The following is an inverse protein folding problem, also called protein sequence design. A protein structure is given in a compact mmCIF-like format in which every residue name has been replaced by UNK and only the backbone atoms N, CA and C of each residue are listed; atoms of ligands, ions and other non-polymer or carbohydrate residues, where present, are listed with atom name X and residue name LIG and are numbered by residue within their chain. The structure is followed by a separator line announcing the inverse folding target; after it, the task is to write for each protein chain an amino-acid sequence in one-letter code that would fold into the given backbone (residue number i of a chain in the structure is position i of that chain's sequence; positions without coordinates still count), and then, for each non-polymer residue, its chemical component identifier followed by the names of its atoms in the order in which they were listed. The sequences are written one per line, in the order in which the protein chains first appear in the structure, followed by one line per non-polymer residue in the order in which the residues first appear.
data_IF_096284901577
#
_entry.id   IF_096284901577
#
_cell.length_a   1.000
_cell.length_b   1.000
_cell.length_c   1.000
_cell.angle_alpha   90.00
_cell.angle_beta   90.00
_cell.angle_gamma   90.00
#
_symmetry.space_group_name_H-M   'P 1'
#
loop_
_entity.id
_entity.type
_entity.pdbx_description
1 polymer ?
#
# COMPACT_ATOMS: atom_id res chain seq x y z
N UNK A 1 -17.64 -0.67 17.51
CA UNK A 1 -16.03 0.51 17.16
C UNK A 1 -16.35 0.82 15.70
N UNK A 2 -17.81 0.98 15.31
CA UNK A 2 -17.81 1.29 14.42
C UNK A 2 -18.65 2.85 13.78
N UNK A 3 -17.96 3.51 14.71
CA UNK A 3 -18.59 4.97 14.18
C UNK A 3 -17.46 6.00 13.39
N UNK A 4 -16.60 5.65 13.00
CA UNK A 4 -15.55 5.88 12.21
C UNK A 4 -15.61 5.33 10.78
N UNK A 5 -16.05 5.88 9.58
CA UNK A 5 -16.01 4.92 8.40
C UNK A 5 -15.01 5.57 7.21
N UNK A 6 -14.09 4.66 7.02
CA UNK A 6 -13.25 5.22 5.79
C UNK A 6 -13.79 4.81 4.53
N UNK A 7 -13.41 5.82 3.42
CA UNK A 7 -13.88 6.10 2.60
C UNK A 7 -12.92 6.08 1.27
N UNK A 8 -12.11 6.71 1.73
CA UNK A 8 -10.73 6.33 0.57
C UNK A 8 -9.57 6.70 1.34
N UNK A 9 -8.37 6.10 1.19
CA UNK A 9 -7.44 6.06 1.30
C UNK A 9 -6.27 6.33 0.17
N UNK A 10 -5.37 7.30 0.73
CA UNK A 10 -4.30 8.22 -0.72
C UNK A 10 -3.37 7.94 0.62
N UNK A 11 -2.08 6.74 -0.11
CA UNK A 11 -0.99 6.61 0.47
C UNK A 11 0.08 6.38 -0.46
N UNK A 12 1.27 6.79 -0.18
CA UNK A 12 2.57 7.21 -0.68
C UNK A 12 3.48 6.35 0.19
N UNK A 13 3.59 5.29 -0.91
CA UNK A 13 5.17 4.56 0.03
C UNK A 13 6.92 4.90 -0.70
N UNK A 14 7.66 4.96 0.20
CA UNK A 14 8.97 4.81 -0.40
C UNK A 14 9.65 3.90 -0.03
N UNK A 15 10.21 2.55 -0.36
CA UNK A 15 10.66 1.52 -0.15
C UNK A 15 12.31 2.04 0.23
N UNK A 16 12.98 1.90 1.27
CA UNK A 16 14.26 2.10 1.25
C UNK A 16 15.44 0.86 1.38
N UNK A 17 15.88 0.12 0.14
CA UNK A 17 16.95 -0.85 0.28
C UNK A 17 18.25 -0.85 0.94
N UNK A 18 18.71 0.45 1.16
CA UNK A 18 19.73 0.53 1.55
C UNK A 18 19.35 -0.20 2.97
N UNK A 19 18.53 0.17 4.28
CA UNK A 19 18.37 0.16 5.25
C UNK A 19 17.24 -1.40 5.69
N UNK A 20 16.76 -1.72 4.40
CA UNK A 20 15.36 -1.88 4.37
C UNK A 20 14.24 -1.33 5.42
N UNK A 21 14.12 -0.66 5.17
CA UNK A 21 12.93 0.20 5.55
C UNK A 21 12.20 0.86 4.77
N UNK A 22 11.00 1.30 5.30
CA UNK A 22 10.33 2.31 4.29
C UNK A 22 9.46 3.34 4.75
N UNK A 23 9.39 4.75 4.55
CA UNK A 23 9.15 5.76 4.49
C UNK A 23 7.36 5.55 3.65
N UNK A 24 6.32 6.24 4.70
CA UNK A 24 5.12 6.07 4.29
C UNK A 24 4.33 7.32 4.74
N UNK A 25 3.36 8.06 4.01
CA UNK A 25 2.68 8.94 4.10
C UNK A 25 1.16 8.38 3.84
N UNK A 26 0.22 8.52 4.89
CA UNK A 26 -1.19 8.71 4.53
C UNK A 26 -1.73 9.54 4.62
N UNK A 27 -3.42 9.74 3.70
CA UNK A 27 -4.22 10.71 4.26
C UNK A 27 -5.48 9.30 4.08
N UNK A 28 -6.47 9.64 5.29
CA UNK A 28 -7.41 8.46 5.20
C UNK A 28 -8.81 9.96 5.19
N UNK A 29 -9.71 9.43 3.99
CA UNK A 29 -10.83 10.34 4.07
C UNK A 29 -11.91 9.63 4.91
N UNK A 30 -12.45 10.14 6.13
CA UNK A 30 -13.46 9.09 7.11
C UNK A 30 -14.48 9.88 7.31
N UNK A 31 -15.32 9.17 7.73
CA UNK A 31 -17.04 9.94 8.22
C UNK A 31 -16.98 9.50 9.72
N UNK A 32 -17.39 10.33 10.50
CA UNK A 32 -17.38 10.00 12.04
C UNK A 32 -19.11 10.22 12.33
N UNK A 33 -19.86 9.41 12.59
CA UNK A 33 -21.34 9.30 12.56
C UNK A 33 -21.30 9.55 13.68
N UNK A 34 -20.54 9.51 14.78
CA UNK A 34 -21.06 10.68 15.97
C UNK A 34 -19.39 11.24 16.39
N UNK A 35 -19.78 12.16 17.28
CA UNK A 35 -18.92 13.24 18.00
C UNK A 35 -17.92 12.15 18.90
N UNK A 36 -16.12 12.81 18.21
CA UNK A 36 -15.38 11.89 18.99
C UNK A 36 -13.88 12.66 19.14
N UNK A 37 -13.68 12.26 20.07
CA UNK A 37 -11.88 12.88 20.00
C UNK A 37 -10.76 11.07 19.86
N UNK A 38 -11.50 10.26 20.13
CA UNK A 38 -10.46 9.37 19.62
C UNK A 38 -10.46 8.42 18.52
N UNK A 39 -9.59 8.14 17.54
CA UNK A 39 -10.07 7.57 16.74
C UNK A 39 -9.12 6.01 16.98
N UNK A 40 -9.18 4.70 16.88
CA UNK A 40 -8.43 3.61 16.97
C UNK A 40 -8.38 3.05 15.65
N UNK A 41 -7.21 2.62 15.33
CA UNK A 41 -6.96 1.91 13.85
C UNK A 41 -5.86 0.93 14.44
N UNK A 42 -5.97 -0.20 13.49
CA UNK A 42 -5.05 -1.41 13.56
C UNK A 42 -3.96 -0.78 13.28
N UNK A 43 -2.52 -1.18 13.84
CA UNK A 43 -1.24 -1.01 13.31
C UNK A 43 0.08 -1.79 14.28
N UNK A 44 0.79 -2.27 13.46
CA UNK A 44 1.51 -3.41 14.07
C UNK A 44 3.26 -2.87 13.42
N UNK A 45 4.54 -3.02 14.15
CA UNK A 45 5.68 -2.70 14.12
C UNK A 45 5.49 -1.30 13.11
N UNK A 46 5.07 -0.29 13.08
CA UNK A 46 5.11 0.98 12.45
C UNK A 46 5.36 1.71 13.60
N UNK A 47 6.53 2.76 13.20
CA UNK A 47 6.87 4.09 14.22
C UNK A 47 6.04 5.44 13.63
N UNK A 48 5.48 5.53 14.40
CA UNK A 48 4.24 6.98 14.08
C UNK A 48 5.76 8.29 14.08
N UNK A 49 5.95 9.06 13.05
CA UNK A 49 5.98 10.39 13.00
C UNK A 49 5.50 11.18 13.19
N UNK A 50 4.22 11.90 12.35
CA UNK A 50 3.45 12.90 12.38
C UNK A 50 1.99 12.25 12.27
N UNK A 51 0.82 13.24 13.12
CA UNK A 51 -0.33 12.44 12.98
C UNK A 51 -1.29 14.07 13.05
N UNK A 52 -1.70 14.40 12.23
CA UNK A 52 -3.19 15.33 12.36
C UNK A 52 -4.52 14.98 11.40
N UNK A 53 -5.40 15.69 12.26
CA UNK A 53 -6.68 15.77 11.53
C UNK A 53 -7.25 17.16 10.85
N UNK A 54 -7.90 16.77 9.27
CA UNK A 54 -8.42 17.99 9.02
C UNK A 54 -9.25 17.73 9.02
N UNK A 55 -10.03 19.13 9.43
CA UNK A 55 -11.83 18.41 9.04
C UNK A 55 -12.19 20.51 8.63
N UNK A 56 -12.60 20.56 7.30
CA UNK A 56 -12.98 21.55 6.79
C UNK A 56 -11.53 22.11 6.26
N UNK A 57 -11.73 23.38 6.50
CA UNK A 57 -10.30 24.27 6.21
C UNK A 57 -8.82 24.11 8.30
N UNK A 58 -9.86 23.58 8.89
CA UNK A 58 -9.01 23.82 10.53
C UNK A 58 -8.06 22.61 10.37
N UNK A 59 -7.03 22.48 10.89
CA UNK A 59 -6.38 21.46 11.24
C UNK A 59 -6.45 21.41 12.65
N UNK A 60 -6.35 20.28 13.35
CA UNK A 60 -6.73 19.46 14.66
C UNK A 60 -5.47 18.78 15.15
N UNK A 61 -4.98 19.24 15.81
CA UNK A 61 -3.55 18.28 16.46
C UNK A 61 -4.25 17.00 17.09
N UNK A 62 -3.79 15.84 16.95
CA UNK A 62 -3.82 14.58 17.15
C UNK A 62 -2.63 14.16 17.63
N UNK A 63 -2.55 13.20 19.43
CA UNK A 63 -1.53 12.38 19.56
C UNK A 63 -1.74 11.32 19.55
N UNK A 64 -1.36 10.67 19.01
CA UNK A 64 -0.75 9.06 18.13
C UNK A 64 -0.07 8.23 19.71
N UNK A 65 -0.83 6.84 19.99
CA UNK A 65 -0.47 6.21 20.80
C UNK A 65 -0.20 4.54 20.05
N UNK A 66 0.96 3.94 19.88
CA UNK A 66 1.05 2.53 19.35
C UNK A 66 0.93 1.68 20.93
N UNK A 67 -0.19 0.89 20.75
CA UNK A 67 0.19 -0.25 21.65
C UNK A 67 0.00 -1.29 20.81
N UNK A 68 1.77 -1.94 20.40
CA UNK A 68 2.19 -3.14 20.12
C UNK A 68 1.65 -4.25 20.41
N UNK A 69 1.57 -4.74 21.88
CA UNK A 69 1.01 -5.93 22.36
C UNK A 69 -0.61 -6.15 21.62
N UNK A 70 -1.37 -5.09 21.20
CA UNK A 70 -2.50 -4.94 20.98
C UNK A 70 -2.80 -5.03 19.55
N UNK A 71 -1.78 -4.32 19.05
CA UNK A 71 -1.79 -3.90 17.56
C UNK A 71 -2.57 -2.78 17.05
N UNK A 72 -2.85 -1.95 18.12
CA UNK A 72 -3.73 -0.95 17.79
C UNK A 72 -2.86 0.60 18.11
N UNK A 73 -3.13 1.02 17.42
CA UNK A 73 -3.32 2.50 17.06
C UNK A 73 -3.91 3.77 17.64
N UNK A 74 -3.92 4.05 19.09
CA UNK A 74 -4.99 5.27 19.10
C UNK A 74 -4.43 6.73 19.12
N UNK A 75 -5.41 7.50 18.34
CA UNK A 75 -5.01 8.48 18.13
C UNK A 75 -6.10 9.84 18.72
N UNK A 76 -5.51 10.26 19.72
CA UNK A 76 -6.71 11.43 20.81
C UNK A 76 -6.31 12.81 19.86
N UNK A 77 -7.45 13.29 19.47
CA UNK A 77 -8.04 14.73 18.98
C UNK A 77 -7.63 15.70 20.39
N UNK A 78 -7.19 16.85 19.87
CA UNK A 78 -7.44 17.84 20.59
C UNK A 78 -9.06 18.61 20.91
N UNK A 79 -9.96 18.08 19.62
CA UNK A 79 -11.55 18.66 20.23
C UNK A 79 -11.97 17.49 19.34
N UNK A 80 -13.15 17.11 19.99
CA UNK A 80 -14.44 16.61 19.52
C UNK A 80 -14.39 16.77 18.16
N UNK A 81 -14.68 15.86 16.75
CA UNK A 81 -15.15 16.25 15.75
C UNK A 81 -16.35 14.97 15.57
N UNK A 82 -17.39 15.66 14.26
CA UNK A 82 -18.14 15.07 13.91
C UNK A 82 -17.95 14.77 12.27
N UNK A 83 -18.27 13.73 11.77
CA UNK A 83 -19.31 14.08 9.83
C UNK A 83 -17.61 13.79 9.68
N UNK A 84 -17.18 14.35 8.21
CA UNK A 84 -16.03 14.21 7.21
C UNK A 84 -14.86 15.13 7.68
N UNK A 85 -13.99 14.31 7.43
CA UNK A 85 -12.37 14.43 8.26
C UNK A 85 -11.34 13.73 7.63
N UNK A 86 -10.30 14.56 6.94
CA UNK A 86 -8.72 13.93 6.97
C UNK A 86 -8.01 13.61 7.75
N UNK A 87 -7.63 11.96 7.95
CA UNK A 87 -6.53 12.12 9.03
C UNK A 87 -5.40 11.83 8.46
N UNK A 88 -4.22 12.30 8.42
CA UNK A 88 -2.86 12.68 8.00
C UNK A 88 -1.98 11.84 8.52
N UNK A 89 -1.46 10.69 8.33
CA UNK A 89 -0.32 10.24 9.21
C UNK A 89 0.47 9.61 8.69
N UNK A 90 2.19 10.34 8.87
CA UNK A 90 3.50 10.14 8.36
C UNK A 90 4.07 8.82 9.14
N UNK A 91 4.74 7.69 8.68
CA UNK A 91 5.33 6.68 9.53
C UNK A 91 6.41 6.32 8.32
N UNK A 92 6.92 5.09 9.48
CA UNK A 92 8.19 4.35 8.93
C UNK A 92 7.55 3.06 9.09
N UNK A 93 8.25 1.90 8.52
CA UNK A 93 8.06 0.52 8.87
C UNK A 93 9.04 0.08 8.36
N UNK A 94 9.49 -1.63 8.66
CA UNK A 94 10.79 -2.50 7.89
C UNK A 94 9.81 -3.27 7.28
N UNK A 95 10.61 -3.31 6.05
CA UNK A 95 10.84 -4.39 5.12
C UNK A 95 11.48 -5.95 5.53
N UNK A 96 10.50 -6.14 6.67
CA UNK A 96 11.08 -7.60 7.46
C UNK A 96 11.14 -9.00 5.96
N UNK A 97 11.52 -10.32 6.32
CA UNK A 97 11.43 -11.17 5.70
C UNK A 97 10.86 -12.64 5.66
N UNK A 98 9.91 -12.22 6.49
CA UNK A 98 8.73 -12.99 7.16
C UNK A 98 7.55 -13.30 6.05
N UNK A 99 7.78 -12.71 4.93
CA UNK A 99 6.68 -12.90 3.69
C UNK A 99 4.99 -12.66 4.26
N UNK A 100 5.20 -11.29 5.09
CA UNK A 100 4.05 -10.73 5.54
C UNK A 100 3.90 -9.28 5.20
N UNK A 101 3.38 -8.47 5.38
CA UNK A 101 3.20 -7.26 5.07
C UNK A 101 3.63 -6.48 4.32
N UNK A 102 4.72 -5.49 4.63
CA UNK A 102 5.04 -5.07 3.43
C UNK A 102 6.66 -5.64 3.30
N UNK A 103 7.19 -6.72 2.72
CA UNK A 103 8.21 -6.96 2.96
C UNK A 103 9.38 -7.33 2.17
N UNK A 104 10.85 -7.63 2.39
CA UNK A 104 11.70 -7.46 1.38
C UNK A 104 12.25 -9.34 0.85
N UNK A 105 12.14 -9.41 -0.66
CA UNK A 105 12.12 -11.16 -1.14
C UNK A 105 13.44 -11.21 -1.72
N UNK A 106 14.60 -11.95 -1.68
CA UNK A 106 15.76 -12.12 -2.23
C UNK A 106 15.31 -12.62 -3.27
N UNK A 107 16.87 -12.67 -4.33
CA UNK A 107 16.68 -13.79 -5.13
C UNK A 107 18.35 -13.76 -6.41
N UNK A 108 19.03 -14.15 -6.99
CA UNK A 108 19.96 -13.92 -7.62
C UNK A 108 19.74 -13.73 -8.58
N UNK A 109 20.40 -12.48 -9.68
CA UNK A 109 20.63 -12.58 -10.93
C UNK A 109 21.28 -13.47 -11.41
N UNK A 110 21.26 -13.53 -13.31
CA UNK A 110 22.37 -14.67 -13.88
C UNK A 110 23.80 -14.52 -13.49
N UNK A 111 24.01 -13.59 -12.71
CA UNK A 111 25.52 -13.61 -12.16
C UNK A 111 25.82 -13.97 -11.16
N UNK A 112 24.80 -14.17 -10.25
CA UNK A 112 24.92 -15.08 -9.01
C UNK A 112 25.00 -13.82 -8.02
N UNK A 113 24.19 -12.67 -8.06
CA UNK A 113 24.71 -11.30 -7.66
C UNK A 113 23.12 -11.27 -6.88
N UNK A 114 23.11 -11.08 -5.65
CA UNK A 114 22.06 -11.00 -4.57
C UNK A 114 21.47 -9.86 -5.28
N UNK A 115 19.90 -9.88 -5.24
CA UNK A 115 19.12 -8.40 -5.50
C UNK A 115 17.89 -8.76 -4.58
N UNK A 116 16.90 -7.64 -4.65
CA UNK A 116 16.49 -7.36 -3.44
C UNK A 116 14.60 -6.70 -4.14
N UNK A 117 14.03 -7.20 -4.35
CA UNK A 117 12.79 -6.22 -4.75
C UNK A 117 11.67 -6.27 -3.36
N UNK A 118 10.75 -5.62 -2.71
CA UNK A 118 9.75 -5.27 -2.07
C UNK A 118 8.17 -5.52 -2.47
N UNK A 119 7.67 -6.60 -1.93
CA UNK A 119 6.30 -6.79 -2.28
C UNK A 119 5.28 -7.10 -0.91
N UNK A 120 3.66 -6.86 -1.54
CA UNK A 120 3.18 -7.05 -0.09
C UNK A 120 2.76 -8.55 -0.06
N UNK A 121 2.00 -9.09 1.07
CA UNK A 121 1.51 -10.03 1.19
C UNK A 121 0.62 -9.80 2.74
N UNK A 122 -0.97 -9.26 2.43
CA UNK A 122 -1.72 -8.61 3.56
C UNK A 122 -2.64 -9.66 3.73
N UNK A 123 -3.38 -10.48 3.40
CA UNK A 123 -3.98 -11.51 3.49
C UNK A 123 -3.88 -12.51 4.98
N UNK A 124 -4.15 -12.90 6.08
CA UNK A 124 -5.41 -12.27 6.16
C UNK A 124 -5.40 -10.87 6.87
N UNK A 125 -4.87 -10.28 7.40
CA UNK A 125 -4.60 -9.04 8.36
C UNK A 125 -3.13 -8.26 8.44
N UNK A 126 -2.18 -8.85 7.82
CA UNK A 126 -0.85 -7.94 7.58
C UNK A 126 -0.74 -6.58 7.14
N UNK A 127 -1.90 -5.89 6.34
CA UNK A 127 -2.12 -4.66 5.71
C UNK A 127 -1.81 -3.86 6.76
N UNK A 128 -2.08 -4.10 8.64
CA UNK A 128 -1.82 -2.86 9.39
C UNK A 128 -0.20 -3.19 9.83
N UNK A 129 0.65 -3.98 9.47
CA UNK A 129 2.35 -3.84 9.35
C UNK A 129 2.63 -2.78 8.06
N UNK A 130 2.01 -2.36 7.06
CA UNK A 130 1.85 -1.85 6.17
C UNK A 130 1.86 -0.31 6.22
N UNK A 131 1.10 0.21 6.74
CA UNK A 131 -0.20 1.55 6.71
C UNK A 131 -0.99 1.22 8.21
N UNK A 132 -1.10 2.32 8.73
CA UNK A 132 -2.63 2.31 9.82
C UNK A 132 -3.87 1.92 9.12
N UNK A 133 -4.92 0.91 9.45
CA UNK A 133 -6.05 0.76 8.74
C UNK A 133 -6.77 0.27 9.78
N UNK A 134 -8.28 0.49 9.31
CA UNK A 134 -9.30 -0.68 9.66
C UNK A 134 -9.32 -1.65 9.56
N UNK A 135 -8.50 -2.70 9.60
CA UNK A 135 -7.70 -3.83 8.76
C UNK A 135 -8.73 -5.56 9.18
N UNK A 136 -10.23 -4.94 8.33
CA UNK A 136 -11.28 -5.95 8.83
C UNK A 136 -11.71 -6.16 7.33
N UNK A 137 -11.96 -7.45 6.67
CA UNK A 137 -12.67 -7.26 5.57
C UNK A 137 -13.47 -7.04 5.05
N UNK A 138 -14.67 -6.07 6.61
CA UNK A 138 -15.88 -5.49 5.92
C UNK A 138 -15.84 -4.22 5.95
N UNK A 139 -14.45 -3.76 6.45
CA UNK A 139 -14.07 -2.65 5.95
C UNK A 139 -13.96 -1.84 4.72
N UNK A 140 -14.81 -1.67 4.02
CA UNK A 140 -13.95 -1.55 2.39
C UNK A 140 -13.76 -0.28 2.31
N UNK A 141 -13.03 0.59 1.32
CA UNK A 141 -12.52 1.57 0.98
C UNK A 141 -11.81 1.83 -0.81
N UNK A 142 -11.93 2.98 -0.95
CA UNK A 142 -10.76 3.18 -2.36
C UNK A 142 -9.72 3.29 -1.67
N UNK A 143 -8.32 3.26 -2.96
CA UNK A 143 -6.72 3.49 -2.55
C UNK A 143 -6.95 4.44 -3.73
N UNK A 144 -5.90 5.12 -3.23
CA UNK A 144 -5.12 5.94 -4.33
C UNK A 144 -3.41 5.77 -3.78
N UNK A 145 -2.77 4.99 -4.91
CA UNK A 145 -1.71 4.48 -4.26
C UNK A 145 -0.28 5.40 -5.49
N UNK A 146 0.62 5.74 -4.48
CA UNK A 146 1.62 6.38 -4.86
C UNK A 146 2.95 5.52 -4.26
N UNK A 147 3.97 5.52 -5.40
CA UNK A 147 5.46 4.90 -5.27
C UNK A 147 6.62 5.58 -5.56
N UNK A 148 6.95 5.32 -4.60
CA UNK A 148 8.56 6.56 -4.72
C UNK A 148 10.09 5.40 -4.41
N UNK A 149 10.15 5.45 -5.84
CA UNK A 149 11.41 4.49 -6.05
C UNK A 149 12.63 4.89 -6.84
N UNK A 150 13.49 4.41 -6.08
CA UNK A 150 15.06 4.53 -7.63
C UNK A 150 14.71 4.15 -8.74
N UNK A 151 15.50 5.25 -9.44
CA UNK A 151 15.23 5.47 -10.85
C UNK A 151 15.71 3.88 -11.63
N UNK A 152 16.40 3.01 -11.42
CA UNK A 152 16.79 1.88 -12.06
C UNK A 152 15.15 0.37 -11.41
N UNK A 153 14.57 1.14 -10.65
CA UNK A 153 13.26 0.04 -10.27
C UNK A 153 12.02 0.56 -10.78
N UNK A 154 11.10 -0.48 -11.29
CA UNK A 154 9.79 -0.54 -11.50
C UNK A 154 8.72 -0.46 -10.29
N UNK A 155 7.69 -0.08 -10.47
CA UNK A 155 6.80 0.03 -9.54
C UNK A 155 5.66 -0.95 -9.83
N UNK A 156 4.45 -1.57 -8.92
CA UNK A 156 3.25 -2.39 -9.78
C UNK A 156 2.16 -1.94 -8.42
N UNK A 157 1.41 -2.12 -8.66
CA UNK A 157 0.34 -2.40 -7.71
C UNK A 157 -1.23 -2.37 -8.57
N UNK A 158 -1.98 -2.28 -7.72
CA UNK A 158 -3.28 -2.86 -7.96
C UNK A 158 -4.43 -2.14 -9.50
N UNK A 159 -3.96 -1.22 -9.73
CA UNK A 159 -4.28 -0.46 -11.20
C UNK A 159 -3.31 0.01 -11.84
N UNK A 160 -3.54 0.28 -12.95
CA UNK A 160 -2.49 1.13 -14.09
C UNK A 160 -1.91 2.45 -13.64
N UNK A 161 -0.88 2.70 -13.97
CA UNK A 161 -0.05 3.79 -13.95
C UNK A 161 -0.65 4.87 -14.41
N UNK A 162 -1.19 5.95 -14.26
CA UNK A 162 -1.96 7.38 -14.50
C UNK A 162 -0.42 8.14 -14.90
N UNK A 163 0.47 8.18 -13.57
CA UNK A 163 1.38 9.08 -14.46
C UNK A 163 2.51 8.90 -13.41
N UNK A 164 4.17 8.76 -14.23
CA UNK A 164 5.29 8.76 -13.88
C UNK A 164 6.19 9.88 -13.96
N UNK A 165 6.62 10.55 -12.83
CA UNK A 165 7.37 11.51 -12.93
C UNK A 165 8.74 11.44 -11.59
N UNK A 166 9.58 12.21 -12.51
CA UNK A 166 10.84 12.37 -11.69
C UNK A 166 10.91 13.35 -10.45
N UNK A 167 11.20 12.99 -9.49
CA UNK A 167 11.28 13.53 -8.28
C UNK A 167 12.43 13.39 -7.73
N UNK A 168 13.52 14.56 -7.73
CA UNK A 168 15.24 14.47 -7.88
C UNK A 168 15.37 13.19 -8.10
N UNK A 169 16.62 12.50 -7.14
CA UNK A 169 16.83 11.24 -7.80
C UNK A 169 16.04 9.78 -7.95
N UNK A 170 14.78 10.18 -7.42
CA UNK A 170 14.02 9.15 -7.68
C UNK A 170 12.80 9.17 -8.70
N UNK A 171 11.92 8.03 -8.71
CA UNK A 171 10.60 7.72 -9.50
C UNK A 171 9.76 7.82 -8.75
N UNK A 172 8.58 8.98 -8.87
CA UNK A 172 7.24 8.64 -8.13
C UNK A 172 6.15 8.29 -9.78
N UNK A 173 5.77 7.01 -8.85
CA UNK A 173 4.72 6.72 -10.00
C UNK A 173 3.60 6.74 -9.24
N UNK A 174 2.17 6.75 -10.11
CA UNK A 174 1.02 6.92 -9.15
C UNK A 174 0.07 6.55 -10.26
N UNK A 175 -0.69 5.36 -9.21
CA UNK A 175 -1.73 4.63 -9.61
C UNK A 175 -3.00 4.91 -9.64
N UNK A 176 -4.13 4.06 -10.79
CA UNK A 176 -5.01 5.09 -11.12
C UNK A 176 -5.93 4.00 -9.68
N UNK A 177 -6.96 4.77 -8.73
CA UNK A 177 -8.05 4.99 -7.91
C UNK A 177 -8.28 3.58 -7.82
N UNK A 178 -8.75 2.71 -6.61
CA UNK A 178 -8.82 1.67 -6.98
C UNK A 178 -10.79 1.26 -6.88
N UNK A 179 -11.36 0.26 -7.25
CA UNK A 179 -12.48 0.08 -6.90
C UNK A 179 -12.69 -0.11 -4.95
N UNK A 180 -13.79 0.08 -4.74
CA UNK A 180 -14.24 -0.25 -3.29
C UNK A 180 -14.06 -2.00 -3.25
N UNK A 181 -12.62 -2.09 -1.78
CA UNK A 181 -12.48 -3.16 -1.63
C UNK A 181 -11.88 -3.36 -0.84
N UNK A 182 -11.42 -4.68 0.15
CA UNK A 182 -10.86 -4.76 1.31
C UNK A 182 -9.47 -4.58 1.33
N UNK A 183 -9.00 -3.68 2.70
CA UNK A 183 -7.38 -3.66 3.13
C UNK A 183 -6.35 -4.47 2.40
N UNK A 184 -6.50 -6.19 2.60
CA UNK A 184 -6.14 -7.46 2.52
C UNK A 184 -5.39 -7.37 0.65
N UNK A 185 -6.66 -6.93 0.54
CA UNK A 185 -6.36 -6.74 -1.60
C UNK A 185 -5.87 -6.14 -2.15
N UNK A 186 -4.80 -4.85 -1.09
CA UNK A 186 -3.69 -4.08 -1.75
C UNK A 186 -2.45 -5.12 -2.14
N UNK A 187 -1.80 -4.39 -3.10
CA UNK A 187 -0.65 -4.94 -3.92
C UNK A 187 0.14 -4.25 -3.76
N UNK A 188 1.21 -4.09 -3.59
CA UNK A 188 2.41 -3.14 -3.85
C UNK A 188 4.14 -4.26 -4.46
N UNK A 189 4.57 -3.80 -5.29
CA UNK A 189 6.06 -4.73 -5.91
C UNK A 189 6.62 -3.23 -6.54
N UNK A 190 7.88 -3.73 -5.80
CA UNK A 190 9.09 -2.85 -5.86
C UNK A 190 10.11 -3.37 -6.94
N UNK A 191 10.49 -3.52 -6.90
CA UNK A 191 12.23 -4.25 -8.14
C UNK A 191 12.68 -4.38 -9.79
N UNK A 192 13.40 -4.87 -9.88
CA UNK A 192 13.86 -5.23 -11.76
C UNK A 192 13.08 -6.24 -12.18
N UNK A 193 12.01 -5.50 -12.62
CA UNK A 193 11.30 -6.75 -13.35
C UNK A 193 11.21 -6.66 -14.82
N UNK A 194 10.65 -8.03 -15.39
CA UNK A 194 10.80 -7.92 -16.91
C UNK A 194 9.29 -8.33 -16.80
N UNK A 195 8.36 -7.70 -18.57
CA UNK A 195 7.29 -7.82 -18.85
C UNK A 195 6.61 -8.53 -19.84
N UNK A 196 5.73 -10.19 -19.75
CA UNK A 196 5.46 -10.34 -20.84
C UNK A 196 4.25 -9.82 -21.18
N UNK A 197 3.59 -9.40 -22.32
CA UNK A 197 2.41 -8.63 -22.46
C UNK A 197 1.93 -9.76 -23.42
N UNK A 198 0.28 -9.87 -22.92
CA UNK A 198 -1.03 -10.22 -23.94
C UNK A 198 -1.93 -8.53 -23.56
N UNK A 199 -3.04 -9.34 -24.41
CA UNK A 199 -4.13 -9.02 -24.29
C UNK A 199 -5.65 -10.10 -24.60
N UNK A 200 -6.39 -9.69 -23.99
CA UNK A 200 -7.75 -10.64 -24.26
C UNK A 200 -8.86 -9.80 -24.82
N UNK A 201 -9.30 -9.74 -25.39
CA UNK A 201 -10.71 -8.62 -25.62
C UNK A 201 -9.99 -7.34 -25.62
N UNK A 202 -10.41 -6.43 -24.94
CA UNK A 202 -9.83 -4.63 -24.30
C UNK A 202 -8.98 -5.45 -22.98
N UNK A 203 -9.15 -6.03 -22.79
CA UNK A 203 -8.03 -6.33 -21.03
C UNK A 203 -6.70 -6.38 -21.11
N UNK A 204 -5.65 -5.80 -20.83
CA UNK A 204 -4.07 -5.95 -20.86
C UNK A 204 -3.72 -7.07 -19.56
N UNK A 205 -3.15 -7.74 -20.46
CA UNK A 205 -2.66 -9.10 -19.57
C UNK A 205 -0.86 -8.80 -19.42
N UNK A 206 -0.26 -8.90 -17.88
CA UNK A 206 1.20 -8.70 -18.04
C UNK A 206 1.40 -10.00 -17.31
N UNK A 207 2.50 -10.72 -17.45
CA UNK A 207 3.36 -11.37 -16.54
C UNK A 207 4.26 -10.87 -15.85
N UNK A 208 4.63 -10.87 -14.80
CA UNK A 208 5.64 -10.24 -14.42
C UNK A 208 6.70 -11.35 -14.21
N UNK A 209 7.98 -10.91 -13.87
CA UNK A 209 9.11 -11.42 -13.74
C UNK A 209 10.36 -11.22 -12.94
N UNK A 210 11.10 -11.52 -12.52
CA UNK A 210 12.42 -10.68 -11.81
C UNK A 210 12.99 -10.95 -13.18
N UNK A 211 14.07 -9.71 -13.14
CA UNK A 211 14.69 -9.64 -14.38
C UNK A 211 15.42 -10.93 -14.69
N UNK A 212 15.66 -11.19 -16.17
CA UNK A 212 16.20 -12.52 -16.19
C UNK A 212 15.20 -13.65 -16.54
N UNK A 213 14.01 -13.57 -15.94
CA UNK A 213 12.96 -14.90 -16.11
C UNK A 213 12.30 -14.86 -16.90
N UNK A 214 12.27 -13.70 -17.82
CA UNK A 214 11.02 -13.71 -18.54
C UNK A 214 10.88 -14.84 -19.65
N UNK A 215 11.17 -15.56 -20.09
CA UNK A 215 11.33 -16.79 -20.65
C UNK A 215 10.01 -17.94 -19.99
N UNK A 216 10.12 -18.09 -18.50
CA UNK A 216 9.67 -18.90 -17.90
C UNK A 216 8.26 -18.54 -17.77
N UNK A 217 7.61 -17.22 -17.94
CA UNK A 217 5.94 -16.63 -17.60
C UNK A 217 5.41 -16.95 -18.76
N UNK A 218 5.62 -17.60 -20.48
CA UNK A 218 5.38 -17.60 -21.28
C UNK A 218 3.83 -18.45 -20.76
N UNK A 219 4.32 -19.78 -20.29
CA UNK A 219 3.12 -20.87 -20.15
C UNK A 219 1.85 -19.88 -18.88
N UNK A 220 2.44 -19.55 -18.17
CA UNK A 220 1.62 -18.75 -17.51
C UNK A 220 0.95 -17.44 -17.99
N UNK A 221 1.33 -17.15 -19.04
CA UNK A 221 0.28 -16.01 -19.75
C UNK A 221 -0.57 -16.63 -20.67
N UNK A 222 -0.17 -17.60 -21.19
CA UNK A 222 -1.09 -18.37 -22.26
C UNK A 222 -1.79 -18.88 -21.45
N UNK A 223 -1.96 -19.62 -20.35
CA UNK A 223 -2.85 -20.11 -19.34
C UNK A 223 -3.85 -19.33 -18.34
N UNK A 224 -3.00 -17.62 -18.88
CA UNK A 224 -4.21 -16.82 -17.92
C UNK A 224 -4.98 -16.65 -19.03
N UNK A 225 -4.55 -16.02 -20.33
CA UNK A 225 -5.69 -15.87 -21.56
C UNK A 225 -7.02 -16.62 -21.02
N UNK A 226 -6.25 -18.29 -21.75
CA UNK A 226 -7.51 -19.26 -21.46
C UNK A 226 -8.25 -19.17 -20.12
N UNK A 227 -7.84 -18.91 -19.16
CA UNK A 227 -9.16 -19.22 -17.73
C UNK A 227 -9.69 -17.77 -17.79
N UNK A 228 -8.73 -16.72 -18.09
CA UNK A 228 -9.72 -15.82 -17.83
C UNK A 228 -10.90 -15.24 -19.19
N UNK A 229 -11.13 -16.35 -20.19
CA UNK A 229 -12.02 -16.09 -20.94
C UNK A 229 -12.93 -16.79 -20.93
N UNK A 230 -12.76 -17.69 -19.78
CA UNK A 230 -13.66 -18.56 -19.36
C UNK A 230 -14.91 -18.19 -17.87
N UNK A 231 -14.45 -17.28 -17.48
CA UNK A 231 -15.26 -16.01 -16.28
C UNK A 231 -15.87 -15.06 -17.22
N UNK A 232 -15.55 -14.68 -18.16
CA UNK A 232 -16.08 -13.51 -18.78
C UNK A 232 -17.19 -14.44 -19.68
#
# INVERSE_FOLDING_TARGET
MGYVIPTNYELEFEPLFNNFTFNGIEIITVNLQKSADLIILDAAELKIKNCHVIQGTKIITAKPSLNEKNEKLTIKLAKKIKGKAKLCIEFTGILNDRLLGFYKSQYKDKRGKTKYLATTQFEAADARRAFPCWDEPAVKATFDISLLVDKHLDAISNMPIISKKTVDSKILYKFGRTPIMSTYLLYLGVGEFEYLHGKLRNIKIRIVTTKGNKNKGKLSLDFTKKFLSEYE
#
